data_IF_315428444158
#
_entry.id   IF_315428444158
#
_cell.length_a   1.000
_cell.length_b   1.000
_cell.length_c   1.000
_cell.angle_alpha   90.00
_cell.angle_beta   90.00
_cell.angle_gamma   90.00
#
_symmetry.space_group_name_H-M   'P 1'
#
loop_
_entity.id
_entity.type
_entity.pdbx_description
1 polymer ?
#
# COMPACT_ATOMS: atom_id res chain seq x y z
N UNK A 1 22.14 -24.64 13.66
CA UNK A 1 22.55 -23.31 13.80
C UNK A 1 21.53 -23.18 12.38
N UNK A 2 20.09 -22.90 12.52
CA UNK A 2 19.31 -23.11 11.51
C UNK A 2 18.34 -21.53 11.38
N UNK A 3 18.47 -21.52 10.04
CA UNK A 3 18.32 -19.35 9.73
C UNK A 3 17.05 -19.58 10.40
N UNK A 4 17.24 -17.95 10.66
CA UNK A 4 16.89 -17.17 11.01
C UNK A 4 15.27 -16.95 9.77
N UNK A 5 14.10 -17.18 9.68
CA UNK A 5 13.02 -16.82 8.64
C UNK A 5 13.26 -16.14 7.62
N UNK A 6 14.07 -15.48 6.74
CA UNK A 6 14.10 -14.35 5.89
C UNK A 6 12.59 -14.35 5.75
N UNK A 7 12.00 -13.61 6.28
CA UNK A 7 10.47 -13.00 5.68
C UNK A 7 10.88 -12.31 4.04
N UNK A 8 10.16 -13.25 3.27
CA UNK A 8 10.16 -13.23 1.90
C UNK A 8 8.95 -11.36 1.86
N UNK A 9 10.12 -10.58 1.44
CA UNK A 9 9.94 -9.01 1.18
C UNK A 9 8.77 -8.86 -0.02
N UNK A 10 7.62 -9.78 -0.07
CA UNK A 10 6.55 -8.60 -1.28
C UNK A 10 6.49 -7.38 -1.77
N UNK A 11 5.69 -7.07 -2.50
CA UNK A 11 5.61 -5.87 -3.27
C UNK A 11 4.31 -5.23 -2.76
N UNK A 12 4.27 -4.34 -2.79
CA UNK A 12 3.08 -3.43 -2.46
C UNK A 12 1.90 -3.56 -3.33
N UNK A 13 0.65 -2.93 -3.30
CA UNK A 13 -0.45 -3.37 -3.79
C UNK A 13 -0.63 -2.40 -5.35
N UNK A 14 0.43 -0.77 -5.20
CA UNK A 14 0.76 -0.51 -6.15
C UNK A 14 1.49 -1.16 -7.47
N UNK A 15 2.58 -1.49 -6.97
CA UNK A 15 3.42 -2.50 -7.56
C UNK A 15 2.79 -3.52 -8.34
N UNK A 16 2.39 -4.27 -7.72
CA UNK A 16 1.48 -5.08 -8.88
C UNK A 16 0.72 -4.71 -9.92
N UNK A 17 -0.40 -3.28 -9.08
CA UNK A 17 -1.33 -3.37 -10.12
C UNK A 17 -0.73 -2.59 -11.44
N UNK A 18 0.84 -2.35 -11.24
CA UNK A 18 1.69 -1.26 -11.98
C UNK A 18 1.94 -2.64 -12.86
N UNK A 19 2.30 -3.77 -12.84
CA UNK A 19 2.44 -4.82 -13.11
C UNK A 19 1.90 -4.83 -14.28
N UNK A 20 0.18 -5.56 -13.71
CA UNK A 20 -0.53 -5.53 -14.81
C UNK A 20 -1.03 -4.77 -15.22
N UNK A 21 -0.96 -3.42 -15.47
CA UNK A 21 -1.26 -2.46 -16.20
C UNK A 21 -0.47 -2.51 -17.20
N UNK A 22 1.24 -2.74 -17.00
CA UNK A 22 2.12 -2.79 -17.98
C UNK A 22 1.72 -3.97 -19.48
N UNK A 23 1.37 -5.10 -18.91
CA UNK A 23 1.27 -6.28 -19.16
C UNK A 23 0.00 -5.92 -20.47
N UNK A 24 -1.25 -5.15 -19.90
CA UNK A 24 -2.16 -4.61 -20.57
C UNK A 24 -2.16 -4.02 -21.49
N UNK A 25 -1.19 -2.87 -21.73
CA UNK A 25 -0.80 -1.69 -22.33
C UNK A 25 0.15 -2.58 -23.11
N UNK A 26 1.44 -3.93 -23.50
CA UNK A 26 2.12 -4.65 -24.30
C UNK A 26 0.83 -4.87 -25.12
N UNK A 27 0.23 -5.99 -24.44
CA UNK A 27 -1.13 -6.50 -25.78
C UNK A 27 -1.44 -5.36 -26.30
N UNK A 28 -2.12 -4.62 -26.07
CA UNK A 28 -2.36 -3.34 -26.62
C UNK A 28 -2.12 -2.65 -27.49
N UNK A 29 -0.57 -2.83 -27.62
CA UNK A 29 0.58 -2.49 -28.64
C UNK A 29 1.03 -3.38 -29.60
N UNK A 30 0.02 -4.84 -29.71
CA UNK A 30 0.20 -6.09 -30.37
C UNK A 30 1.42 -6.94 -29.89
N UNK A 31 2.31 -6.51 -29.25
CA UNK A 31 3.24 -7.19 -28.64
C UNK A 31 2.62 -8.65 -27.45
N UNK A 32 3.19 -10.08 -27.90
CA UNK A 32 3.01 -11.04 -27.18
C UNK A 32 2.87 -11.54 -25.48
N UNK A 33 2.11 -11.68 -25.08
CA UNK A 33 2.24 -11.81 -23.44
C UNK A 33 3.23 -12.29 -23.00
N UNK A 34 4.05 -11.86 -22.22
CA UNK A 34 5.06 -12.28 -21.71
C UNK A 34 5.16 -12.41 -20.02
N UNK A 35 5.72 -13.08 -19.09
CA UNK A 35 5.73 -13.33 -17.97
C UNK A 35 6.40 -14.17 -17.52
N UNK A 36 7.61 -13.32 -16.60
CA UNK A 36 7.03 -12.38 -15.67
C UNK A 36 7.31 -11.08 -16.22
N UNK A 37 6.35 -10.08 -15.84
CA UNK A 37 6.37 -8.53 -16.57
C UNK A 37 7.41 -7.75 -15.57
N UNK A 38 8.38 -6.78 -16.55
CA UNK A 38 9.28 -6.22 -15.67
C UNK A 38 8.53 -5.06 -15.36
N UNK A 39 9.45 -4.29 -13.81
CA UNK A 39 8.61 -3.18 -13.54
C UNK A 39 9.56 -2.74 -12.77
N UNK A 40 9.86 -1.16 -13.40
CA UNK A 40 10.76 -0.26 -12.45
C UNK A 40 10.70 0.53 -11.57
N UNK A 41 10.84 -0.02 -10.30
CA UNK A 41 11.04 0.81 -8.97
C UNK A 41 11.68 2.04 -8.95
N UNK A 42 11.16 3.49 -8.50
CA UNK A 42 12.42 4.05 -8.22
C UNK A 42 13.49 4.04 -7.53
N UNK A 43 14.96 4.27 -8.45
CA UNK A 43 15.73 4.49 -7.79
C UNK A 43 16.42 2.86 -7.35
N UNK A 44 15.99 1.96 -8.10
CA UNK A 44 15.93 0.47 -8.38
C UNK A 44 16.28 -0.17 -9.33
N UNK A 45 17.70 -0.68 -9.68
CA UNK A 45 18.44 -1.04 -10.72
C UNK A 45 18.76 -2.44 -10.29
N UNK A 46 18.48 -3.75 -11.20
CA UNK A 46 17.69 -3.62 -12.57
C UNK A 46 16.12 -3.85 -12.12
N UNK A 47 15.33 -3.71 -13.27
CA UNK A 47 13.75 -3.93 -13.25
C UNK A 47 13.15 -4.97 -12.80
N UNK A 48 12.37 -5.41 -11.56
CA UNK A 48 11.81 -6.48 -10.70
C UNK A 48 10.84 -7.05 -11.87
N UNK A 49 11.09 -8.53 -11.96
CA UNK A 49 10.44 -9.47 -12.71
C UNK A 49 8.55 -9.87 -11.96
N UNK A 50 7.84 -9.44 -11.87
CA UNK A 50 6.29 -10.12 -11.65
C UNK A 50 5.85 -10.88 -12.16
N UNK A 51 5.40 -11.96 -11.65
CA UNK A 51 4.47 -12.95 -12.22
C UNK A 51 3.07 -12.42 -12.55
N UNK A 52 2.67 -11.76 -13.61
CA UNK A 52 1.36 -11.20 -13.87
C UNK A 52 0.65 -12.72 -14.74
N UNK A 53 -1.03 -12.95 -14.59
CA UNK A 53 -0.98 -14.54 -14.60
C UNK A 53 -1.44 -14.57 -16.07
N UNK A 54 -2.17 -13.40 -16.63
CA UNK A 54 -2.74 -13.18 -17.81
C UNK A 54 -2.84 -12.02 -18.53
N UNK A 55 -2.74 -11.66 -19.92
CA UNK A 55 -3.19 -10.29 -20.19
C UNK A 55 -3.73 -10.95 -21.91
N UNK A 56 -4.41 -10.11 -22.34
CA UNK A 56 -5.00 -10.24 -24.37
C UNK A 56 -5.29 -9.34 -24.67
N UNK A 57 -5.66 -8.77 -26.27
CA UNK A 57 -6.50 -8.41 -26.72
C UNK A 57 -7.79 -8.72 -26.83
N UNK A 58 -8.56 -8.03 -26.23
CA UNK A 58 -10.22 -7.58 -26.48
C UNK A 58 -10.79 -7.63 -27.80
N UNK A 59 -9.85 -6.49 -28.42
CA UNK A 59 -10.35 -5.92 -29.25
C UNK A 59 -9.20 -5.41 -30.16
N UNK A 60 -9.59 -4.43 -31.09
CA UNK A 60 -8.49 -3.88 -32.17
C UNK A 60 -8.09 -2.37 -31.22
N UNK A 61 -8.93 -2.08 -29.76
CA UNK A 61 -8.29 -0.55 -29.38
C UNK A 61 -8.25 -1.27 -28.04
N UNK A 62 -8.88 -2.24 -27.37
CA UNK A 62 -8.88 -3.05 -26.13
C UNK A 62 -8.13 -3.92 -25.93
N UNK A 63 -7.04 -4.44 -24.43
CA UNK A 63 -6.42 -5.19 -24.20
C UNK A 63 -7.02 -5.47 -22.78
N UNK A 64 -6.50 -6.59 -21.84
CA UNK A 64 -7.33 -6.94 -20.81
C UNK A 64 -5.61 -7.81 -20.01
N UNK A 65 -5.39 -7.03 -18.91
CA UNK A 65 -4.42 -8.04 -17.70
C UNK A 65 -5.06 -8.44 -16.75
N UNK A 66 -4.38 -9.61 -16.35
CA UNK A 66 -5.22 -10.44 -14.80
C UNK A 66 -4.05 -10.66 -14.11
N UNK A 67 -4.04 -10.55 -12.78
CA UNK A 67 -2.80 -10.54 -12.22
C UNK A 67 -3.23 -10.56 -10.38
N UNK A 68 -2.18 -10.89 -9.16
CA UNK A 68 -2.91 -10.89 -7.99
C UNK A 68 -2.01 -10.34 -7.55
N UNK A 69 -2.57 -9.53 -5.90
CA UNK A 69 -1.27 -9.03 -5.40
C UNK A 69 -1.06 -10.26 -4.48
N UNK A 70 0.67 -9.98 -4.20
CA UNK A 70 1.45 -11.20 -3.82
C UNK A 70 2.26 -10.25 -2.46
N UNK A 71 1.75 -9.89 -1.39
CA UNK A 71 2.72 -9.10 -0.91
C UNK A 71 3.58 -9.27 0.25
N UNK A 72 3.73 -11.10 0.06
CA UNK A 72 4.91 -11.72 1.10
C UNK A 72 4.22 -12.32 1.95
N UNK A 73 4.26 -13.09 3.14
CA UNK A 73 3.60 -14.13 3.97
C UNK A 73 3.24 -13.11 5.40
N UNK A 74 3.11 -11.96 5.24
CA UNK A 74 2.56 -11.28 6.25
C UNK A 74 1.29 -10.76 6.29
N UNK A 75 0.40 -10.93 7.41
CA UNK A 75 -1.04 -10.22 7.76
C UNK A 75 -1.10 -9.38 6.58
N UNK A 76 -1.65 -9.14 5.42
CA UNK A 76 -1.92 -8.12 4.66
C UNK A 76 -3.62 -8.27 4.24
N UNK A 77 -4.59 -7.49 4.02
CA UNK A 77 -5.82 -7.34 3.81
C UNK A 77 -5.53 -7.31 2.11
N UNK A 78 -5.17 -7.10 1.40
CA UNK A 78 -4.94 -7.29 -0.17
C UNK A 78 -4.19 -8.42 -0.60
N UNK A 79 -3.74 -9.23 0.44
CA UNK A 79 -3.15 -10.36 0.03
C UNK A 79 -4.16 -11.28 -1.13
N UNK A 80 -3.51 -12.10 -2.29
CA UNK A 80 -4.17 -12.56 -2.96
C UNK A 80 -5.41 -11.50 -4.16
N UNK A 81 -5.64 -10.35 -3.16
CA UNK A 81 -6.90 -9.66 -4.25
C UNK A 81 -6.36 -9.47 -5.61
N UNK A 82 -7.67 -10.26 -6.38
CA UNK A 82 -7.42 -10.44 -8.15
C UNK A 82 -7.53 -8.47 -8.78
N UNK A 83 -6.28 -8.53 -9.97
CA UNK A 83 -6.39 -7.32 -10.18
C UNK A 83 -6.35 -7.62 -11.37
N UNK A 84 -7.59 -6.66 -12.22
CA UNK A 84 -7.82 -6.64 -13.71
C UNK A 84 -7.13 -5.36 -14.20
N UNK A 85 -6.92 -5.01 -15.25
CA UNK A 85 -6.52 -3.84 -15.83
C UNK A 85 -7.08 -3.80 -16.87
N UNK A 86 -8.28 -2.89 -17.42
CA UNK A 86 -8.54 -2.73 -18.80
C UNK A 86 -7.97 -1.89 -19.50
N UNK A 87 -7.36 -2.04 -20.52
CA UNK A 87 -6.26 -1.10 -21.23
C UNK A 87 -7.42 -0.63 -22.35
N UNK A 88 -7.59 0.86 -22.58
CA UNK A 88 -8.30 1.27 -24.54
C UNK A 88 -7.44 2.26 -25.15
N UNK A 89 -7.36 2.48 -25.88
CA UNK A 89 -6.66 3.39 -26.92
C UNK A 89 -7.73 4.47 -27.25
N UNK A 90 -6.96 5.61 -27.29
CA UNK A 90 -7.87 6.58 -27.43
C UNK A 90 -7.44 7.71 -28.23
N UNK A 91 -8.40 8.22 -29.26
CA UNK A 91 -7.70 9.13 -29.93
C UNK A 91 -7.24 10.63 -28.77
N UNK A 92 -5.92 10.60 -29.40
CA UNK A 92 -5.31 11.96 -28.68
C UNK A 92 -5.72 13.47 -28.55
N UNK A 93 -6.63 14.21 -27.87
CA UNK A 93 -6.91 15.37 -28.55
C UNK A 93 -6.52 16.30 -27.46
N UNK A 94 -6.27 17.48 -28.35
CA UNK A 94 -5.28 18.32 -27.83
C UNK A 94 -5.86 18.83 -26.22
N UNK A 95 -4.61 18.83 -25.49
CA UNK A 95 -4.43 19.09 -23.86
C UNK A 95 -4.99 18.06 -23.40
N UNK A 96 -5.02 16.65 -23.38
CA UNK A 96 -5.37 15.49 -23.32
C UNK A 96 -4.67 14.49 -22.61
N UNK A 97 -4.44 14.63 -21.06
CA UNK A 97 -3.24 13.43 -20.82
C UNK A 97 -2.97 12.41 -21.33
N UNK A 98 -1.61 11.80 -21.25
CA UNK A 98 -1.20 10.90 -22.47
C UNK A 98 -1.92 9.50 -22.03
N UNK A 99 -1.88 9.81 -20.28
CA UNK A 99 -2.27 8.31 -19.30
C UNK A 99 -3.82 9.12 -18.83
N UNK A 100 -5.26 7.82 -18.82
CA UNK A 100 -5.81 8.20 -17.99
C UNK A 100 -6.08 7.32 -17.17
N UNK A 101 -6.52 7.02 -15.59
CA UNK A 101 -6.49 6.31 -15.08
C UNK A 101 -8.20 6.65 -14.20
N UNK A 102 -8.69 5.50 -14.79
CA UNK A 102 -10.31 5.34 -13.81
C UNK A 102 -10.16 4.51 -13.03
N UNK A 103 -11.24 4.95 -11.65
CA UNK A 103 -11.73 3.44 -11.04
C UNK A 103 -12.84 2.54 -11.56
N UNK A 104 -12.53 1.51 -11.61
CA UNK A 104 -13.61 0.36 -12.14
C UNK A 104 -14.19 -0.01 -10.79
N UNK A 105 -15.03 -0.98 -10.70
CA UNK A 105 -15.50 -1.83 -9.87
C UNK A 105 -14.42 -2.15 -8.60
N UNK A 106 -14.84 -2.05 -7.00
CA UNK A 106 -13.88 -2.42 -6.19
C UNK A 106 -12.74 -1.39 -6.25
N UNK A 107 -12.70 -0.33 -6.66
CA UNK A 107 -11.79 0.30 -6.51
C UNK A 107 -11.91 1.89 -5.87
N UNK A 108 -11.47 2.60 -4.70
CA UNK A 108 -11.89 3.17 -4.08
C UNK A 108 -11.78 4.25 -4.78
N UNK A 109 -12.91 4.97 -4.30
CA UNK A 109 -12.91 6.71 -5.14
C UNK A 109 -13.49 7.68 -4.45
N UNK A 110 -13.12 9.15 -4.49
CA UNK A 110 -12.94 9.84 -3.28
C UNK A 110 -14.80 10.24 -3.56
N UNK A 111 -15.16 10.58 -2.33
CA UNK A 111 -16.79 11.07 -2.34
C UNK A 111 -17.40 11.73 -2.98
N UNK A 112 -16.43 12.87 -3.02
CA UNK A 112 -17.41 14.39 -3.33
C UNK A 112 -16.29 14.38 -4.98
N UNK A 113 -15.23 13.87 -5.14
CA UNK A 113 -14.61 14.13 -6.76
C UNK A 113 -15.13 13.07 -7.37
N UNK A 114 -14.93 11.93 -7.10
CA UNK A 114 -15.47 10.65 -7.86
C UNK A 114 -14.46 10.09 -8.66
N UNK A 115 -13.25 10.89 -8.17
CA UNK A 115 -11.86 10.54 -8.87
C UNK A 115 -11.13 9.24 -7.69
N UNK A 116 -10.08 8.27 -8.53
CA UNK A 116 -9.14 7.32 -7.95
C UNK A 116 -8.58 7.64 -6.54
N UNK A 117 -9.19 7.42 -5.66
CA UNK A 117 -7.76 7.25 -4.49
C UNK A 117 -6.81 6.58 -4.72
N UNK A 118 -6.05 6.69 -5.00
CA UNK A 118 -4.42 6.72 -5.15
C UNK A 118 -3.29 7.74 -4.36
N UNK A 119 -2.45 6.66 -3.88
CA UNK A 119 -1.16 7.65 -3.17
C UNK A 119 -0.03 8.20 -4.34
N UNK A 120 0.57 9.41 -4.08
CA UNK A 120 1.22 9.90 -4.94
C UNK A 120 2.27 9.11 -5.90
N UNK A 121 2.46 8.25 -4.89
CA UNK A 121 3.76 6.59 -4.68
C UNK A 121 3.28 5.88 -5.54
N UNK A 122 2.00 5.48 -5.24
CA UNK A 122 1.08 4.77 -6.80
C UNK A 122 1.22 5.37 -7.97
N UNK A 123 0.82 6.32 -8.24
CA UNK A 123 0.74 7.25 -8.90
C UNK A 123 2.15 7.57 -9.96
N UNK A 124 2.97 7.99 -9.51
CA UNK A 124 4.21 8.12 -10.03
C UNK A 124 4.65 6.65 -10.37
N UNK A 125 4.69 5.62 -9.83
CA UNK A 125 4.96 4.53 -10.44
C UNK A 125 4.32 3.72 -11.45
N UNK A 126 3.04 4.08 -11.47
CA UNK A 126 2.39 3.94 -12.89
C UNK A 126 2.63 5.14 -13.94
N UNK A 127 3.29 6.63 -13.27
CA UNK A 127 3.25 6.67 -15.08
C UNK A 127 4.75 6.86 -15.37
N UNK A 128 5.68 6.50 -14.15
CA UNK A 128 6.99 6.02 -14.69
C UNK A 128 6.72 4.75 -15.61
N UNK A 129 5.99 3.77 -15.65
CA UNK A 129 6.06 2.06 -16.30
C UNK A 129 5.24 2.33 -16.83
N UNK A 130 4.47 3.25 -17.28
CA UNK A 130 3.32 3.85 -18.30
C UNK A 130 3.38 4.59 -19.67
N UNK A 131 3.91 5.61 -19.57
CA UNK A 131 4.19 6.37 -20.01
C UNK A 131 5.10 6.31 -21.26
N UNK A 132 6.20 5.44 -21.10
CA UNK A 132 7.19 5.31 -22.15
C UNK A 132 6.99 4.11 -23.35
N UNK A 133 5.55 3.91 -22.02
CA UNK A 133 4.79 2.56 -23.36
C UNK A 133 3.70 2.92 -24.07
N UNK A 134 2.94 4.08 -23.93
CA UNK A 134 1.65 4.94 -24.27
C UNK A 134 2.16 5.16 -26.31
N UNK A 135 1.37 4.99 -26.85
CA UNK A 135 1.47 4.83 -27.91
C UNK A 135 1.94 6.53 -28.35
N UNK A 136 2.98 6.89 -29.19
CA UNK A 136 2.85 8.50 -29.18
C UNK A 136 1.70 9.58 -30.23
N UNK A 137 0.69 9.27 -30.32
CA UNK A 137 -0.23 9.82 -30.59
C UNK A 137 -1.44 9.33 -31.04
N UNK A 138 -1.74 8.30 -29.27
CA UNK A 138 -2.75 7.96 -28.66
C UNK A 138 -2.73 8.38 -27.31
N UNK A 139 -3.96 8.56 -26.32
CA UNK A 139 -4.01 8.33 -24.91
C UNK A 139 -4.34 7.15 -24.71
N UNK A 140 -4.10 6.25 -23.29
CA UNK A 140 -4.61 5.56 -23.05
C UNK A 140 -5.49 5.62 -22.01
N UNK A 141 -6.22 5.07 -21.60
CA UNK A 141 -7.83 4.60 -20.86
C UNK A 141 -7.41 3.48 -20.19
N UNK A 142 -6.67 3.57 -18.72
CA UNK A 142 -6.42 2.42 -18.15
C UNK A 142 -7.82 1.87 -16.65
N UNK A 143 -8.49 1.38 -16.64
CA UNK A 143 -9.86 1.07 -15.83
C UNK A 143 -9.41 -0.17 -14.99
N UNK A 144 -9.09 0.46 -13.76
CA UNK A 144 -8.56 -0.20 -12.57
C UNK A 144 -9.20 -0.89 -12.25
N UNK A 145 -9.62 -2.16 -11.59
CA UNK A 145 -10.68 -3.03 -11.08
C UNK A 145 -10.26 -4.34 -10.13
N UNK A 146 -10.58 -4.17 -9.01
CA UNK A 146 -10.60 -5.16 -7.94
C UNK A 146 -11.87 -5.61 -7.77
N UNK A 147 -11.95 -6.79 -8.09
CA UNK A 147 -13.38 -7.67 -8.31
C UNK A 147 -13.95 -7.84 -7.02
N UNK A 148 -12.85 -8.20 -6.10
CA UNK A 148 -13.33 -8.66 -4.30
C UNK A 148 -13.05 -7.00 -3.07
N UNK A 149 -12.64 -6.10 -4.09
CA UNK A 149 -11.89 -4.86 -3.42
C UNK A 149 -13.24 -4.04 -2.53
N UNK A 150 -14.85 -3.79 -2.99
CA UNK A 150 -15.70 -3.23 -1.95
C UNK A 150 -15.80 -4.05 -0.74
N UNK A 151 -15.76 -5.27 -0.77
CA UNK A 151 -16.21 -6.16 0.46
C UNK A 151 -14.75 -5.98 1.21
N UNK A 152 -13.82 -6.08 0.35
CA UNK A 152 -12.57 -6.09 1.44
C UNK A 152 -12.34 -4.18 2.51
N UNK A 153 -12.87 -3.13 1.49
CA UNK A 153 -13.02 -1.75 1.98
C UNK A 153 -13.73 -1.67 3.12
N UNK A 154 -14.77 -2.71 3.04
CA UNK A 154 -15.35 -2.69 4.51
C UNK A 154 -14.60 -2.95 5.97
N UNK A 155 -13.48 -3.70 5.56
CA UNK A 155 -12.92 -4.01 6.56
C UNK A 155 -11.69 -2.77 6.78
N UNK A 156 -11.26 -1.82 6.01
CA UNK A 156 -10.68 -0.72 5.98
C UNK A 156 -11.31 0.61 6.88
N UNK A 157 -10.52 1.51 7.55
CA UNK A 157 -10.97 2.87 7.75
C UNK A 157 -11.10 4.02 6.54
N UNK A 158 -11.04 3.26 5.51
CA UNK A 158 -10.93 4.19 4.33
C UNK A 158 -12.24 5.22 4.21
N UNK A 159 -13.27 4.78 4.80
CA UNK A 159 -14.34 5.35 4.36
C UNK A 159 -14.77 6.83 5.28
N UNK A 160 -14.06 6.60 6.56
CA UNK A 160 -13.88 7.77 7.58
C UNK A 160 -13.03 8.79 7.10
N UNK A 161 -12.25 8.97 5.88
CA UNK A 161 -11.27 9.60 5.39
C UNK A 161 -11.59 9.85 4.00
N UNK A 162 -13.20 9.57 3.57
CA UNK A 162 -13.69 10.09 2.30
C UNK A 162 -13.83 9.00 0.75
N UNK A 163 -12.96 8.07 1.14
CA UNK A 163 -12.58 6.52 0.43
C UNK A 163 -14.09 6.13 0.09
N UNK A 164 -14.70 5.75 -0.79
CA UNK A 164 -15.86 5.01 -0.52
C UNK A 164 -15.48 3.86 -2.29
N UNK A 165 -16.88 2.73 -2.24
CA UNK A 165 -16.89 2.15 -2.90
C UNK A 165 -15.88 1.27 -3.36
N UNK A 166 -14.36 1.11 -2.62
CA UNK A 166 -13.59 0.22 -3.23
C UNK A 166 -12.10 0.21 -1.78
N UNK A 167 -11.19 -0.19 -2.57
CA UNK A 167 -9.76 -0.06 -1.95
C UNK A 167 -9.03 1.28 -2.85
N UNK A 168 -8.60 1.82 -1.88
CA UNK A 168 -7.89 2.81 -1.96
C UNK A 168 -6.40 2.20 -2.22
N UNK A 169 -5.66 2.77 -3.79
CA UNK A 169 -4.37 2.54 -3.91
C UNK A 169 -3.62 2.92 -3.60
N UNK A 170 -3.34 2.47 -2.05
CA UNK A 170 -2.03 2.83 -1.23
C UNK A 170 -1.02 2.30 -0.97
N UNK A 171 0.08 2.85 -0.73
CA UNK A 171 1.27 3.00 -0.73
C UNK A 171 2.46 4.30 -0.47
N UNK A 172 3.34 3.92 0.42
CA UNK A 172 4.42 5.06 0.42
C UNK A 172 5.91 4.26 -0.42
N UNK A 173 5.70 3.02 -0.15
CA UNK A 173 7.33 1.78 -0.81
C UNK A 173 6.65 0.86 -1.51
N UNK A 174 7.54 1.29 -2.31
CA UNK A 174 7.77 -0.45 -3.34
C UNK A 174 7.05 -2.18 -2.66
N UNK A 175 7.77 -1.64 -1.49
CA UNK A 175 8.06 -3.25 -0.27
C UNK A 175 7.10 -3.08 0.60
N UNK A 176 6.02 -3.84 0.83
CA UNK A 176 5.62 -4.48 1.87
C UNK A 176 5.98 -4.60 3.63
N UNK A 177 5.64 -3.23 4.33
CA UNK A 177 6.51 -3.17 5.79
C UNK A 177 5.23 -3.97 6.34
N UNK A 178 5.32 -5.04 7.27
CA UNK A 178 4.46 -5.88 8.11
C UNK A 178 4.49 -5.03 9.24
N UNK A 179 2.80 -5.04 9.20
CA UNK A 179 2.20 -4.60 10.53
C UNK A 179 2.08 -5.07 11.99
N UNK A 180 2.35 -6.27 11.46
CA UNK A 180 1.43 -7.07 12.53
C UNK A 180 2.92 -8.53 12.20
N UNK A 181 4.05 -8.20 12.51
CA UNK A 181 5.03 -8.88 13.23
C UNK A 181 5.73 -9.45 14.40
N UNK A 182 5.41 -11.02 14.45
CA UNK A 182 6.45 -10.83 16.11
C UNK A 182 7.45 -10.24 16.66
N UNK A 183 8.50 -10.16 15.57
CA UNK A 183 9.53 -9.44 16.16
C UNK A 183 8.87 -8.07 16.34
N UNK A 184 8.12 -7.13 15.71
CA UNK A 184 7.80 -6.12 16.01
C UNK A 184 7.36 -5.79 17.30
N UNK A 185 6.36 -6.98 17.46
CA UNK A 185 5.47 -6.75 19.06
C UNK A 185 7.16 -7.04 19.82
N UNK A 186 7.93 -8.44 19.72
CA UNK A 186 9.33 -8.34 20.33
C UNK A 186 10.02 -6.83 21.01
N UNK A 187 10.11 -6.27 19.82
CA UNK A 187 11.62 -5.16 19.73
C UNK A 187 10.39 -3.35 20.29
N UNK A 188 9.20 -4.14 20.55
CA UNK A 188 7.76 -2.70 20.83
C UNK A 188 8.26 -2.91 22.78
N UNK A 189 8.09 -4.20 22.79
CA UNK A 189 8.23 -4.75 24.70
C UNK A 189 9.36 -4.85 24.75
N UNK A 190 10.93 -4.87 24.45
CA UNK A 190 12.13 -4.70 24.82
C UNK A 190 12.18 -2.81 24.77
N UNK A 191 11.73 -2.22 23.80
CA UNK A 191 11.61 -0.56 24.07
C UNK A 191 10.55 -0.34 25.27
N UNK A 192 9.93 -0.76 25.19
CA UNK A 192 9.08 -0.19 26.57
C UNK A 192 9.80 -0.94 28.01
N UNK A 193 10.40 -1.71 28.22
CA UNK A 193 10.99 -2.35 29.10
C UNK A 193 12.36 -1.64 29.89
N UNK A 194 12.84 -0.89 28.45
CA UNK A 194 13.93 -0.14 28.63
C UNK A 194 13.28 1.59 29.16
N UNK A 195 12.39 1.76 28.23
CA UNK A 195 11.65 3.03 28.93
C UNK A 195 11.27 2.95 30.53
N UNK A 196 10.55 2.25 30.58
CA UNK A 196 10.23 2.01 32.29
C UNK A 196 11.68 2.05 33.22
N UNK A 197 12.22 1.09 32.63
CA UNK A 197 13.50 1.04 34.02
C UNK A 197 14.24 2.34 34.04
N UNK A 198 14.30 3.27 32.86
CA UNK A 198 15.20 4.44 32.69
C UNK A 198 14.40 5.50 33.48
N UNK A 199 12.94 5.52 33.57
CA UNK A 199 11.95 6.43 33.65
C UNK A 199 10.90 5.76 34.72
N UNK A 200 11.51 5.10 36.20
CA UNK A 200 10.13 4.64 36.40
C UNK A 200 9.09 5.55 37.30
N UNK A 201 9.03 6.86 37.67
CA UNK A 201 8.16 7.53 37.24
C UNK A 201 6.91 8.26 36.40
N UNK A 202 7.87 8.11 35.18
CA UNK A 202 7.15 8.65 34.17
C UNK A 202 6.26 8.34 33.26
N UNK A 203 5.36 9.05 32.92
CA UNK A 203 4.37 7.97 31.62
C UNK A 203 5.52 7.57 30.87
N UNK A 204 5.35 6.12 30.37
CA UNK A 204 5.61 6.10 28.66
C UNK A 204 4.22 6.30 28.22
N UNK A 205 4.97 6.89 26.62
CA UNK A 205 4.30 7.34 25.38
C UNK A 205 3.97 6.06 24.35
N UNK A 206 2.92 5.71 24.46
CA UNK A 206 2.63 4.42 23.30
C UNK A 206 1.69 5.68 22.07
N UNK A 207 2.62 5.55 21.10
CA UNK A 207 2.42 5.99 20.00
C UNK A 207 2.09 5.53 18.81
N UNK A 208 0.65 6.00 18.34
CA UNK A 208 -0.13 5.01 17.64
C UNK A 208 0.00 5.78 16.14
N UNK A 209 -0.20 4.69 14.93
CA UNK A 209 0.57 5.34 13.47
C UNK A 209 2.02 5.47 13.15
N UNK A 210 1.93 5.42 12.01
CA UNK A 210 3.66 5.87 11.66
C UNK A 210 3.31 7.82 12.13
N UNK A 211 2.62 8.29 11.45
CA UNK A 211 2.73 10.06 11.55
C UNK A 211 2.17 10.90 13.30
N UNK A 212 2.02 9.54 13.82
CA UNK A 212 1.76 9.82 15.76
C UNK A 212 3.22 10.39 16.17
N UNK A 213 4.42 9.60 15.42
CA UNK A 213 5.95 9.91 15.70
C UNK A 213 6.34 11.21 16.15
N UNK A 214 5.94 11.58 14.36
CA UNK A 214 6.69 13.10 14.12
C UNK A 214 5.44 13.90 14.63
N UNK A 215 4.43 13.79 15.03
CA UNK A 215 3.75 14.59 15.56
C UNK A 215 4.08 14.41 17.35
N UNK A 216 4.77 13.47 17.61
CA UNK A 216 5.27 13.56 19.20
C UNK A 216 6.70 14.20 19.46
N UNK A 217 7.36 14.02 18.43
CA UNK A 217 8.50 15.19 18.34
C UNK A 217 8.44 16.84 17.91
N UNK A 218 6.82 16.86 17.23
CA UNK A 218 6.89 18.25 17.10
C UNK A 218 6.47 19.32 18.55
N UNK A 219 5.80 18.10 19.03
CA UNK A 219 5.22 18.65 20.39
C UNK A 219 6.01 18.80 21.51
N UNK A 220 7.14 18.13 21.27
CA UNK A 220 8.39 18.26 22.66
C UNK A 220 8.05 16.85 23.33
N UNK A 221 7.71 16.35 22.92
CA UNK A 221 7.74 14.67 23.74
C UNK A 221 9.08 14.16 23.64
N UNK A 222 9.66 13.73 24.96
CA UNK A 222 11.06 13.18 24.92
C UNK A 222 10.77 11.77 23.92
N UNK A 223 11.60 11.80 23.20
CA UNK A 223 11.79 10.61 22.20
C UNK A 223 12.35 9.07 23.07
N UNK A 224 13.19 9.39 24.26
CA UNK A 224 13.30 8.24 25.73
C UNK A 224 12.04 7.46 26.03
N UNK A 225 10.65 8.31 25.64
CA UNK A 225 9.96 8.00 26.83
C UNK A 225 8.85 7.22 25.59
N UNK A 226 9.00 7.83 24.40
CA UNK A 226 7.96 6.75 23.04
C UNK A 226 8.38 5.34 22.62
N UNK A 227 7.26 4.71 22.54
CA UNK A 227 7.40 3.54 21.82
C UNK A 227 6.24 3.66 20.93
N UNK A 228 6.59 3.03 19.63
CA UNK A 228 5.90 3.08 18.68
C UNK A 228 5.22 1.65 18.95
N UNK A 229 3.40 1.72 18.90
CA UNK A 229 2.66 0.73 18.98
C UNK A 229 2.70 -0.21 17.95
N UNK A 230 2.32 0.33 17.03
CA UNK A 230 2.04 -0.65 15.46
C UNK A 230 0.70 -1.07 15.61
N UNK A 231 0.32 -2.19 15.52
CA UNK A 231 -1.24 -3.02 16.13
C UNK A 231 -1.09 -3.76 17.19
N UNK A 232 0.34 -3.40 17.97
CA UNK A 232 0.28 -4.40 19.24
C UNK A 232 0.02 -3.38 20.76
N UNK A 233 -1.14 -2.45 20.23
CA UNK A 233 -2.05 -1.98 21.78
C UNK A 233 -2.11 -2.78 22.72
N UNK A 234 -3.16 -4.24 22.56
CA UNK A 234 -3.28 -4.66 23.85
C UNK A 234 -2.35 -5.45 24.83
N UNK A 235 -1.24 -6.23 23.36
CA UNK A 235 -0.01 -6.54 23.93
C UNK A 235 1.02 -5.52 24.87
N UNK A 236 1.07 -4.28 24.23
CA UNK A 236 1.69 -3.80 24.85
C UNK A 236 1.15 -2.94 26.58
N UNK A 237 -0.16 -3.00 26.22
CA UNK A 237 -0.72 -2.31 27.62
C UNK A 237 -0.52 -3.61 28.91
N UNK A 238 -1.14 -4.26 28.54
CA UNK A 238 -0.48 -5.46 29.35
C UNK A 238 1.25 -5.92 29.67
N UNK A 239 2.15 -5.73 28.97
CA UNK A 239 3.18 -5.60 29.05
C UNK A 239 3.88 -4.57 29.75
N UNK A 240 2.91 -3.15 29.69
CA UNK A 240 2.94 -2.08 30.90
C UNK A 240 2.77 -1.83 32.07
N UNK A 241 1.41 -3.08 32.52
CA UNK A 241 1.01 -3.42 33.55
C UNK A 241 2.06 -4.48 34.18
N UNK A 242 2.36 -5.56 33.60
CA UNK A 242 3.70 -6.21 33.87
C UNK A 242 4.96 -6.01 34.46
N UNK A 243 5.26 -4.49 33.71
CA UNK A 243 6.89 -3.78 34.37
C UNK A 243 5.96 -3.11 35.61
N UNK A 244 4.69 -2.98 36.09
CA UNK A 244 3.97 -2.00 36.77
C UNK A 244 4.31 -0.75 36.15
N UNK A 245 4.23 -0.22 35.32
CA UNK A 245 3.99 1.47 34.85
C UNK A 245 2.77 1.39 35.54
N UNK A 246 2.67 2.90 36.27
CA UNK A 246 1.54 3.34 36.78
C UNK A 246 0.66 4.06 35.82
N UNK A 247 1.59 4.59 34.55
CA UNK A 247 0.85 6.19 33.72
C UNK A 247 1.57 5.24 32.00
N UNK A 248 0.13 5.42 31.28
CA UNK A 248 0.36 5.42 30.19
C UNK A 248 -0.01 6.79 29.59
N UNK A 249 0.89 7.25 28.43
CA UNK A 249 -0.01 8.19 27.61
C UNK A 249 -0.36 7.78 26.04
N UNK A 250 -1.71 7.42 25.82
CA UNK A 250 -1.59 6.87 24.10
C UNK A 250 -1.35 8.14 23.34
N UNK A 251 -0.59 8.15 22.22
CA UNK A 251 -0.31 9.62 21.64
C UNK A 251 -0.32 9.06 20.34
N UNK A 252 -1.44 9.67 19.20
CA UNK A 252 -1.89 9.85 18.23
C UNK A 252 -3.08 10.55 17.53
N UNK A 253 -3.46 10.72 16.06
CA UNK A 253 -3.73 11.30 15.57
C UNK A 253 -5.64 11.01 16.03
N UNK A 254 -6.32 11.83 16.17
CA UNK A 254 -7.63 11.57 16.68
C UNK A 254 -8.64 10.36 16.04
N UNK A 255 -8.64 10.00 15.03
CA UNK A 255 -8.63 9.01 14.14
C UNK A 255 -8.59 7.25 14.65
N UNK A 256 -7.15 7.42 15.15
CA UNK A 256 -6.24 6.25 14.90
C UNK A 256 -6.28 6.16 16.63
N UNK A 257 -6.66 6.80 17.83
CA UNK A 257 -6.59 7.03 18.75
C UNK A 257 -8.29 6.60 19.13
N UNK A 258 -9.20 7.01 18.62
CA UNK A 258 -10.97 6.14 19.01
C UNK A 258 -11.15 4.98 18.57
N UNK A 259 -10.19 4.38 17.37
CA UNK A 259 -10.92 3.22 17.01
C UNK A 259 -9.99 2.06 18.15
#
# INVERSE_FOLDING_TARGET
>A
MSNASETITGYSLPVWVTAVAVAALRCLRGEPFVSPVSVYLPQDTPPHGLPVQQAAPLGADTALAMGRCQPGDHLDLTRDLPIWVLAERLPRGLGQPVLQLLPGAGVGVNAESGGICASNFALELLHQNLEPLAPPQAAVRLRLVFPTGARLAERTSNRAFGVVDGLALLGMDPWVQPSAAPDQLAAARQRLARVVEARPHDPVVLVLGANGWDLARRHGLPEAALVKVGNWIGPLLVAAAAQRCCRVLLWGYHGKVLK
#
